data_IF_277357649833
#
_entry.id   IF_277357649833
#
_cell.length_a   1.000
_cell.length_b   1.000
_cell.length_c   1.000
_cell.angle_alpha   90.00
_cell.angle_beta   90.00
_cell.angle_gamma   90.00
#
_symmetry.space_group_name_H-M   'P 1'
#
loop_
_entity.id
_entity.type
_entity.pdbx_description
1 polymer ?
#
# COMPACT_ATOMS: atom_id res chain seq x y z
N UNK A 1 6.95 2.24 2.47
CA UNK A 1 8.01 1.71 2.86
C UNK A 1 8.81 2.68 2.09
N UNK A 2 10.61 2.79 3.50
CA UNK A 2 11.64 4.17 3.13
C UNK A 2 12.42 2.63 1.91
N UNK A 3 12.09 2.90 0.43
CA UNK A 3 13.22 1.97 -0.37
C UNK A 3 14.64 2.80 -0.31
N UNK A 4 15.19 3.11 0.29
CA UNK A 4 16.57 3.88 -0.11
C UNK A 4 17.54 2.96 -1.19
N UNK A 5 17.16 1.54 -1.56
CA UNK A 5 17.73 0.93 -2.35
C UNK A 5 17.29 1.17 -3.85
N UNK A 6 15.93 1.84 -3.74
CA UNK A 6 15.68 1.95 -5.16
C UNK A 6 16.37 3.76 -5.73
N UNK A 7 16.77 3.98 -4.73
CA UNK A 7 17.79 5.43 -5.10
C UNK A 7 18.95 4.85 -5.92
N UNK A 8 19.56 4.03 -4.94
CA UNK A 8 21.12 3.80 -4.90
C UNK A 8 21.64 2.35 -6.46
N UNK A 9 19.94 1.92 -6.73
CA UNK A 9 19.95 1.15 -7.69
C UNK A 9 19.90 2.18 -9.29
N UNK A 10 19.09 3.02 -8.95
CA UNK A 10 19.22 4.37 -9.91
C UNK A 10 19.88 5.52 -10.57
N UNK A 11 21.19 5.41 -9.41
CA UNK A 11 22.15 5.77 -9.59
C UNK A 11 23.62 4.47 -9.02
N UNK A 12 23.49 3.70 -9.25
CA UNK A 12 23.93 2.36 -9.20
C UNK A 12 26.10 2.68 -9.61
N UNK A 13 25.97 3.41 -10.31
CA UNK A 13 27.41 3.78 -10.80
C UNK A 13 28.42 4.86 -10.24
N UNK A 14 27.51 6.02 -10.16
CA UNK A 14 27.91 6.97 -9.03
C UNK A 14 27.87 6.14 -7.17
N UNK A 15 27.36 5.51 -6.98
CA UNK A 15 27.24 4.91 -5.94
C UNK A 15 28.45 3.84 -5.63
N UNK A 16 29.23 3.05 -6.97
CA UNK A 16 30.53 2.34 -6.55
C UNK A 16 31.46 3.32 -7.07
N UNK A 17 31.48 4.60 -7.32
CA UNK A 17 32.42 5.11 -8.00
C UNK A 17 32.81 5.79 -6.84
N UNK A 18 31.90 6.45 -5.83
CA UNK A 18 31.90 6.83 -4.50
C UNK A 18 32.43 5.89 -3.11
N UNK A 19 32.32 4.67 -3.57
CA UNK A 19 33.25 3.63 -2.44
C UNK A 19 34.25 3.44 -3.35
N UNK A 20 34.67 3.00 -4.32
CA UNK A 20 36.14 3.07 -4.97
C UNK A 20 37.03 4.44 -4.15
N UNK A 21 36.19 6.15 -4.26
CA UNK A 21 37.01 7.05 -3.57
C UNK A 21 37.42 7.06 -2.26
N UNK A 22 36.60 6.29 -1.42
CA UNK A 22 36.89 6.05 -0.18
C UNK A 22 38.09 5.49 -0.13
N UNK A 23 38.29 4.27 -0.78
CA UNK A 23 39.35 3.53 -0.65
C UNK A 23 40.45 3.75 -1.53
N UNK A 24 40.40 4.40 -2.35
CA UNK A 24 41.50 5.50 -2.85
C UNK A 24 42.10 6.41 -2.74
N UNK A 25 41.26 7.08 -1.92
CA UNK A 25 41.39 8.55 -1.95
C UNK A 25 40.92 8.95 -0.14
N UNK A 26 40.58 8.13 0.24
CA UNK A 26 40.10 8.69 1.94
C UNK A 26 38.82 9.65 1.64
N UNK A 27 37.70 9.71 0.75
CA UNK A 27 37.22 10.67 0.12
C UNK A 27 35.49 10.29 1.17
N UNK A 28 35.68 10.59 2.40
CA UNK A 28 34.35 10.39 2.85
C UNK A 28 33.47 11.28 2.91
N UNK A 29 33.92 12.17 2.70
CA UNK A 29 32.89 13.45 1.95
C UNK A 29 31.91 13.41 1.38
N UNK A 30 32.52 13.42 -0.10
CA UNK A 30 31.45 12.74 -0.97
C UNK A 30 30.90 11.80 -0.91
N UNK A 31 31.29 10.51 -0.40
CA UNK A 31 30.65 9.29 0.32
C UNK A 31 28.81 10.44 0.82
N UNK A 32 29.53 10.45 2.05
CA UNK A 32 28.54 11.40 3.18
C UNK A 32 27.02 12.31 2.23
N UNK A 33 27.66 13.15 1.48
CA UNK A 33 26.95 13.89 0.72
C UNK A 33 26.26 13.09 -0.27
N UNK A 34 26.43 12.46 -1.12
CA UNK A 34 25.84 11.50 -1.89
C UNK A 34 25.12 10.76 -0.93
N UNK A 35 24.89 10.05 0.15
CA UNK A 35 24.06 9.18 1.15
C UNK A 35 23.16 10.07 1.62
N UNK A 36 23.52 11.86 1.90
CA UNK A 36 22.38 12.73 2.64
C UNK A 36 21.50 12.55 1.32
N UNK A 37 22.12 12.90 0.14
CA UNK A 37 21.31 13.47 -1.23
C UNK A 37 20.07 12.38 -0.98
N UNK A 38 20.74 11.08 -1.13
CA UNK A 38 19.63 9.84 -1.49
C UNK A 38 18.25 9.94 -0.61
N UNK A 39 18.82 9.68 1.42
CA UNK A 39 18.03 10.30 2.07
C UNK A 39 16.91 11.54 1.91
N UNK A 40 17.36 12.18 1.93
CA UNK A 40 16.78 13.06 1.51
C UNK A 40 15.70 13.57 0.22
N UNK A 41 16.11 12.87 -0.69
CA UNK A 41 15.30 12.35 -2.25
C UNK A 41 14.05 11.65 -1.55
N UNK A 42 14.83 10.47 -0.97
CA UNK A 42 14.00 9.89 -1.02
C UNK A 42 12.51 9.73 0.45
N UNK A 43 12.92 10.93 1.53
CA UNK A 43 12.10 11.23 2.07
C UNK A 43 11.48 12.25 1.77
N UNK A 44 11.64 12.76 0.83
CA UNK A 44 10.50 13.96 0.11
C UNK A 44 9.47 13.20 -1.36
N UNK A 45 9.77 11.91 -1.51
CA UNK A 45 8.96 11.27 -2.62
C UNK A 45 8.19 10.47 -1.40
N UNK A 46 8.57 9.95 -0.12
CA UNK A 46 7.61 9.40 0.54
C UNK A 46 6.82 10.46 1.23
N UNK A 47 6.95 11.55 1.19
CA UNK A 47 6.21 12.94 1.70
C UNK A 47 4.87 12.79 0.80
N UNK A 48 5.45 12.91 -0.49
CA UNK A 48 4.17 13.03 -1.47
C UNK A 48 3.38 11.87 -1.28
N UNK A 49 4.32 10.44 -1.50
CA UNK A 49 3.39 9.24 -1.57
C UNK A 49 2.28 9.42 -0.22
N UNK A 50 2.95 9.59 1.13
CA UNK A 50 1.96 9.80 1.98
C UNK A 50 0.62 10.35 1.86
N UNK A 51 0.91 11.77 2.03
CA UNK A 51 0.02 12.64 1.19
C UNK A 51 -1.29 12.32 0.20
N UNK A 52 -0.95 11.33 -0.74
CA UNK A 52 -1.66 10.81 -1.98
C UNK A 52 -2.77 9.97 -0.98
N UNK A 53 -1.53 8.81 -0.17
CA UNK A 53 -2.53 7.90 0.63
C UNK A 53 -3.69 8.19 1.58
N UNK A 54 -3.28 9.56 2.22
CA UNK A 54 -4.36 10.30 2.71
C UNK A 54 -5.41 10.68 2.07
N UNK A 55 -5.20 11.44 0.61
CA UNK A 55 -6.30 11.99 -0.12
C UNK A 55 -7.29 10.53 -0.56
N UNK A 56 -6.27 9.20 -1.30
CA UNK A 56 -7.43 8.39 -1.57
C UNK A 56 -8.09 7.63 -0.06
N UNK A 57 -7.79 7.42 1.02
CA UNK A 57 -8.38 7.34 2.28
C UNK A 57 -9.59 8.10 2.31
N UNK A 58 -9.76 9.38 2.12
CA UNK A 58 -10.79 10.22 2.38
C UNK A 58 -11.70 9.98 0.65
N UNK A 59 -11.15 9.68 -0.06
CA UNK A 59 -11.45 9.64 -1.49
C UNK A 59 -12.84 7.83 -1.35
N UNK A 60 -11.86 7.22 -1.09
CA UNK A 60 -12.51 5.39 -0.65
C UNK A 60 -13.51 5.55 0.38
N UNK A 61 -13.18 6.45 1.32
CA UNK A 61 -14.39 6.79 2.62
C UNK A 61 -15.78 7.42 1.77
N UNK A 62 -15.80 8.24 1.01
CA UNK A 62 -17.15 8.48 0.49
C UNK A 62 -17.40 7.16 -0.85
N UNK A 63 -16.94 6.82 -1.63
CA UNK A 63 -16.87 5.89 -2.63
C UNK A 63 -17.56 4.48 -1.84
N UNK A 64 -16.94 3.93 -0.91
CA UNK A 64 -17.50 3.06 -0.02
C UNK A 64 -19.01 3.59 0.54
N UNK A 65 -18.67 4.45 1.29
CA UNK A 65 -20.55 4.69 1.54
C UNK A 65 -21.42 4.92 0.83
N UNK A 66 -20.84 5.29 -0.25
CA UNK A 66 -21.93 5.36 -1.80
C UNK A 66 -22.37 4.13 -2.39
N UNK A 67 -21.31 3.08 -2.41
CA UNK A 67 -21.52 1.72 -2.87
C UNK A 67 -22.44 1.07 -1.82
N UNK A 68 -22.64 1.26 -0.46
CA UNK A 68 -22.61 0.53 0.70
C UNK A 68 -23.92 1.03 1.61
N UNK A 69 -23.85 2.12 2.06
CA UNK A 69 -24.71 2.80 2.43
C UNK A 69 -24.89 2.13 4.22
N UNK A 70 -23.58 1.74 4.59
CA UNK A 70 -23.32 1.13 5.63
C UNK A 70 -22.55 2.02 6.53
N UNK A 71 -23.13 2.07 8.10
CA UNK A 71 -22.46 2.13 9.08
C UNK A 71 -21.12 1.75 9.48
N UNK A 72 -20.62 0.75 8.92
CA UNK A 72 -19.71 0.09 9.18
C UNK A 72 -18.34 0.10 7.99
N UNK A 73 -18.77 1.70 7.25
CA UNK A 73 -17.94 1.99 6.61
C UNK A 73 -16.20 2.09 6.61
N UNK A 74 -16.40 2.95 7.68
CA UNK A 74 -14.83 3.52 8.07
C UNK A 74 -13.87 1.80 8.65
N UNK A 75 -14.69 0.80 9.05
CA UNK A 75 -14.18 -0.06 9.86
C UNK A 75 -13.51 -0.96 8.62
N UNK A 76 -14.29 -0.88 7.83
CA UNK A 76 -14.01 -1.80 6.61
C UNK A 76 -12.91 -1.29 5.75
N UNK A 77 -13.14 -0.01 5.24
CA UNK A 77 -12.01 0.83 5.02
C UNK A 77 -10.53 0.53 5.47
N UNK A 78 -10.54 1.23 7.13
CA UNK A 78 -9.08 0.76 7.88
C UNK A 78 -8.80 -0.71 7.37
N UNK A 79 -9.49 -1.78 7.79
CA UNK A 79 -9.30 -2.98 7.30
C UNK A 79 -8.46 -3.49 5.86
N UNK A 80 -9.20 -2.53 5.14
CA UNK A 80 -8.37 -2.91 3.53
C UNK A 80 -7.42 -2.31 3.23
N UNK A 81 -7.15 -1.09 4.05
CA UNK A 81 -5.84 -0.24 4.49
C UNK A 81 -4.94 -0.68 4.71
N UNK A 82 -4.66 -1.61 6.08
CA UNK A 82 -4.44 -2.47 7.01
C UNK A 82 -3.88 -3.46 5.81
N UNK A 83 -4.60 -4.01 5.20
CA UNK A 83 -4.11 -5.30 4.38
C UNK A 83 -4.52 -5.13 3.30
N UNK A 84 -4.08 -4.66 1.99
CA UNK A 84 -5.02 -4.29 0.70
C UNK A 84 -4.59 -5.62 -0.06
N UNK A 85 -4.17 -6.56 -0.04
CA UNK A 85 -4.27 -7.70 0.08
C UNK A 85 -4.73 -8.66 0.89
N UNK A 86 -6.21 -9.74 0.70
CA UNK A 86 -6.90 -10.40 1.82
C UNK A 86 -7.75 -11.50 1.24
N UNK A 87 -7.67 -12.58 2.01
CA UNK A 87 -8.44 -13.41 1.73
C UNK A 87 -10.46 -12.87 2.19
N UNK A 88 -11.50 -12.75 1.39
CA UNK A 88 -12.45 -12.19 1.91
C UNK A 88 -13.23 -12.86 3.54
N UNK A 89 -12.74 -14.08 3.86
CA UNK A 89 -12.87 -14.72 4.98
C UNK A 89 -12.29 -14.31 6.11
N UNK A 90 -10.63 -13.81 5.88
CA UNK A 90 -10.15 -13.43 6.79
C UNK A 90 -10.38 -12.07 6.69
N UNK A 91 -10.85 -11.63 6.43
CA UNK A 91 -11.00 -9.93 6.66
C UNK A 91 -12.42 -9.80 7.71
N UNK A 92 -13.44 -10.80 6.99
CA UNK A 92 -14.81 -11.08 7.70
C UNK A 92 -14.49 -11.44 8.43
N UNK A 93 -13.80 -12.28 9.61
CA UNK A 93 -13.21 -12.78 10.61
C UNK A 93 -12.94 -11.59 11.05
N UNK A 94 -11.72 -10.89 11.06
CA UNK A 94 -10.76 -9.75 11.43
C UNK A 94 -12.05 -8.94 11.53
N UNK A 95 -13.01 -8.55 11.02
CA UNK A 95 -14.31 -7.88 11.09
C UNK A 95 -15.21 -7.69 12.11
N UNK A 96 -15.02 -9.05 11.87
CA UNK A 96 -16.34 -9.97 13.62
C UNK A 96 -15.41 -9.94 14.97
N UNK A 97 -14.05 -9.97 14.85
CA UNK A 97 -13.55 -10.20 15.96
C UNK A 97 -13.30 -8.89 16.77
N UNK A 98 -13.03 -7.54 15.92
CA UNK A 98 -12.68 -6.51 16.75
C UNK A 98 -13.58 -5.35 16.50
N UNK A 99 -14.41 -5.96 16.08
CA UNK A 99 -15.50 -4.54 15.81
C UNK A 99 -17.25 -5.13 15.99
N UNK A 100 -17.23 -6.35 16.09
CA UNK A 100 -18.30 -7.03 16.28
C UNK A 100 -19.69 -7.27 14.87
N UNK A 101 -18.43 -6.87 13.96
CA UNK A 101 -19.45 -6.93 12.83
C UNK A 101 -20.02 -8.38 12.26
N UNK A 102 -20.82 -8.53 12.27
CA UNK A 102 -21.13 -10.26 12.05
C UNK A 102 -20.60 -10.90 10.10
N UNK A 103 -19.84 -11.55 10.09
CA UNK A 103 -19.16 -12.38 8.65
C UNK A 103 -20.38 -12.04 7.61
N UNK A 104 -21.29 -12.80 7.70
CA UNK A 104 -22.02 -12.30 6.46
C UNK A 104 -22.03 -11.05 6.07
N UNK A 105 -22.57 -9.97 7.04
CA UNK A 105 -22.62 -8.54 6.63
C UNK A 105 -21.69 -8.31 6.43
N UNK A 106 -20.48 -8.37 6.82
CA UNK A 106 -18.63 -7.79 5.81
C UNK A 106 -18.86 -8.63 4.46
N UNK A 107 -18.92 -10.05 4.35
CA UNK A 107 -19.33 -10.52 3.51
C UNK A 107 -19.39 -9.70 2.02
N UNK A 108 -20.81 -9.57 2.79
CA UNK A 108 -21.61 -8.65 1.50
C UNK A 108 -21.36 -7.32 1.57
N UNK A 109 -20.60 -6.45 2.32
CA UNK A 109 -20.03 -5.30 2.12
C UNK A 109 -18.86 -5.53 1.43
N UNK A 110 -18.16 -6.54 1.12
CA UNK A 110 -16.60 -6.55 0.71
C UNK A 110 -17.43 -6.71 -0.96
N UNK A 111 -18.61 -7.59 -0.90
CA UNK A 111 -19.27 -7.89 -2.34
C UNK A 111 -19.19 -6.75 -2.85
N UNK A 112 -20.22 -5.43 -2.57
CA UNK A 112 -20.66 -4.10 -2.62
C UNK A 112 -19.08 -3.68 -3.42
N UNK A 113 -18.65 -3.36 -2.39
CA UNK A 113 -17.11 -3.21 -2.76
C UNK A 113 -16.62 -3.64 -4.07
N UNK A 114 -16.19 -4.54 -4.03
CA UNK A 114 -15.79 -5.20 -5.37
C UNK A 114 -16.63 -4.82 -6.58
N UNK A 115 -18.02 -5.10 -6.79
CA UNK A 115 -18.99 -4.87 -7.55
C UNK A 115 -18.84 -3.59 -8.30
N UNK A 116 -18.69 -2.47 -7.00
CA UNK A 116 -18.26 -0.86 -7.39
C UNK A 116 -16.94 -0.92 -7.72
N UNK A 117 -16.26 -1.37 -8.54
CA UNK A 117 -14.93 -1.95 -8.82
C UNK A 117 -13.44 -1.01 -8.10
N UNK A 118 -13.69 -1.10 -6.44
CA UNK A 118 -12.61 -0.47 -6.26
C UNK A 118 -12.20 -1.37 -5.66
N UNK A 119 -12.07 -2.64 -5.11
CA UNK A 119 -11.44 -4.13 -5.20
C UNK A 119 -11.58 -5.07 -6.41
N UNK A 120 -10.72 -5.51 -6.88
CA UNK A 120 -10.78 -6.58 -7.85
C UNK A 120 -9.98 -7.52 -7.08
N UNK A 121 -10.66 -8.87 -7.96
CA UNK A 121 -10.40 -10.28 -7.66
C UNK A 121 -9.33 -10.94 -8.14
N UNK A 122 -8.27 -10.87 -7.30
CA UNK A 122 -6.97 -11.80 -7.48
C UNK A 122 -7.17 -13.68 -8.43
N UNK A 123 -7.52 -14.27 -6.95
CA UNK A 123 -7.68 -15.11 -7.51
C UNK A 123 -9.62 -15.76 -7.11
N UNK A 124 -10.31 -16.67 -7.48
CA UNK A 124 -11.82 -17.06 -7.76
C UNK A 124 -11.66 -17.84 -6.68
N UNK A 125 -13.02 -17.47 -6.19
CA UNK A 125 -13.33 -18.33 -4.59
C UNK A 125 -13.98 -19.70 -5.56
N UNK A 126 -13.89 -20.68 -5.03
CA UNK A 126 -14.63 -21.68 -5.33
C UNK A 126 -14.52 -23.33 -4.63
N UNK A 127 -15.75 -23.62 -3.87
CA UNK A 127 -16.00 -24.49 -2.91
C UNK A 127 -16.13 -23.37 -1.75
N UNK A 128 -14.88 -24.42 -1.07
CA UNK A 128 -14.17 -24.01 0.48
C UNK A 128 -13.08 -22.52 0.48
N UNK A 129 -12.98 -22.83 -0.83
CA UNK A 129 -11.87 -21.96 -1.47
C UNK A 129 -12.54 -19.95 -1.13
N UNK A 130 -11.93 -19.09 -0.21
CA UNK A 130 -12.75 -17.30 -0.31
C UNK A 130 -11.49 -17.44 -1.40
N UNK A 131 -12.78 -16.18 -1.79
CA UNK A 131 -11.89 -15.30 -2.85
C UNK A 131 -10.54 -14.61 -2.49
N UNK A 132 -9.19 -14.35 -2.79
CA UNK A 132 -8.79 -13.34 -2.71
C UNK A 132 -9.08 -11.89 -3.58
N UNK A 133 -9.02 -11.01 -2.79
CA UNK A 133 -9.24 -9.76 -3.16
C UNK A 133 -8.36 -8.86 -2.79
N UNK A 134 -7.70 -7.81 -4.12
CA UNK A 134 -6.67 -6.95 -3.78
C UNK A 134 -7.63 -5.20 -3.70
N UNK A 135 -6.73 -4.41 -3.18
CA UNK A 135 -7.29 -2.65 -3.53
C UNK A 135 -5.93 -2.08 -4.66
N UNK A 136 -6.03 -2.48 -5.39
CA UNK A 136 -4.70 -1.80 -7.05
C UNK A 136 -4.43 -0.24 -6.50
N UNK A 137 -5.60 0.58 -6.34
CA UNK A 137 -5.06 1.95 -6.50
C UNK A 137 -3.66 1.97 -4.90
N UNK A 138 -4.87 1.60 -3.94
CA UNK A 138 -3.34 1.34 -2.58
C UNK A 138 -2.02 0.87 -3.24
N UNK A 139 -2.49 0.22 -3.67
CA UNK A 139 -1.23 -0.90 -4.10
C UNK A 139 0.07 -0.43 -5.23
N UNK A 140 -0.45 0.13 -6.00
CA UNK A 140 0.38 1.13 -6.98
C UNK A 140 1.20 2.17 -6.37
N UNK A 141 -0.42 3.27 -5.43
CA UNK A 141 -0.23 4.37 -5.08
C UNK A 141 1.43 3.96 -3.93
N UNK A 142 1.28 2.91 -3.15
CA UNK A 142 2.92 2.54 -1.91
C UNK A 142 4.00 2.46 -2.64
N UNK A 143 3.77 1.45 -3.88
CA UNK A 143 4.95 1.53 -4.49
C UNK A 143 5.48 2.46 -5.72
N UNK A 144 4.88 3.28 -6.04
CA UNK A 144 4.62 4.17 -6.59
C UNK A 144 4.90 4.46 -8.02
N UNK A 145 4.18 2.66 -8.67
CA UNK A 145 4.48 2.68 -9.72
C UNK A 145 2.64 1.78 -10.54
N UNK A 146 2.86 1.66 -11.78
CA UNK A 146 1.72 0.22 -11.92
C UNK A 146 2.00 -1.07 -11.66
N UNK A 147 1.14 -2.21 -10.64
CA UNK A 147 1.89 -3.41 -10.28
C UNK A 147 0.62 -4.26 -10.66
N UNK A 148 -0.60 -4.06 -9.99
CA UNK A 148 -2.19 -4.41 -10.57
C UNK A 148 -3.04 -3.26 -11.19
#
# INVERSE_FOLDING_TARGET
MFYLSEYLETHREEYYQRLKAISAEHDWNSWIAFFLRAVATQAGQNSVRVTAIQTLYEEMKRAIQEATHSQYTVHVLDAIFSKPVFRSSDLAQQLNRYYGIHEKTATGLLRQIRDAEILRELQSGSGRRPATLCFPRLINLAEGREVL
#
